data_IF_620965991460
#
_entry.id   IF_620965991460
#
_cell.length_a   1.000
_cell.length_b   1.000
_cell.length_c   1.000
_cell.angle_alpha   90.00
_cell.angle_beta   90.00
_cell.angle_gamma   90.00
#
_symmetry.space_group_name_H-M   'P 1'
#
loop_
_entity.id
_entity.type
_entity.pdbx_description
1 polymer ?
#
# COMPACT_ATOMS: atom_id res chain seq x y z
N UNK A 1 -83.66 27.46 -32.96
CA UNK A 1 -84.37 27.11 -31.13
C UNK A 1 -82.79 27.71 -30.48
N UNK A 2 -82.11 28.18 -29.76
CA UNK A 2 -81.37 28.44 -28.45
C UNK A 2 -80.07 27.50 -28.56
N UNK A 3 -78.79 28.18 -28.13
CA UNK A 3 -78.47 29.45 -27.35
C UNK A 3 -76.93 29.77 -27.46
N UNK A 4 -76.50 30.81 -27.48
CA UNK A 4 -75.28 31.78 -27.19
C UNK A 4 -74.24 31.08 -26.53
N UNK A 5 -73.27 31.44 -26.65
CA UNK A 5 -72.15 32.14 -25.84
C UNK A 5 -71.03 32.83 -26.55
N UNK A 6 -70.57 34.03 -27.01
CA UNK A 6 -70.03 35.04 -26.46
C UNK A 6 -68.80 34.97 -26.45
N UNK A 7 -67.92 36.44 -27.29
CA UNK A 7 -67.48 37.13 -27.52
C UNK A 7 -66.00 36.86 -28.50
N UNK A 8 -66.24 37.36 -29.27
CA UNK A 8 -65.16 39.18 -29.29
C UNK A 8 -63.91 39.01 -29.78
N UNK A 9 -63.44 39.11 -31.24
CA UNK A 9 -63.43 40.13 -31.74
C UNK A 9 -61.52 40.45 -31.94
N UNK A 10 -60.59 40.15 -32.37
CA UNK A 10 -60.36 40.74 -33.73
C UNK A 10 -58.69 41.54 -33.70
N UNK A 11 -58.47 41.63 -34.89
CA UNK A 11 -56.88 42.94 -34.87
C UNK A 11 -55.56 42.21 -33.83
N UNK A 12 -54.53 42.30 -34.54
CA UNK A 12 -53.55 42.02 -35.91
C UNK A 12 -52.42 42.46 -35.86
N UNK A 13 -51.68 42.10 -36.74
CA UNK A 13 -50.27 42.24 -37.24
C UNK A 13 -49.40 42.45 -35.87
N UNK A 14 -48.01 41.50 -36.97
CA UNK A 14 -46.24 41.90 -36.67
C UNK A 14 -46.25 41.05 -35.28
N UNK A 15 -45.70 39.88 -35.44
CA UNK A 15 -44.11 40.05 -35.09
C UNK A 15 -43.27 38.39 -36.02
N UNK A 16 -42.51 38.15 -36.40
CA UNK A 16 -42.01 37.09 -37.03
C UNK A 16 -41.02 37.00 -35.33
N UNK A 17 -41.21 36.51 -34.29
CA UNK A 17 -40.33 36.21 -33.32
C UNK A 17 -40.50 34.82 -32.82
N UNK A 18 -39.52 34.12 -32.04
CA UNK A 18 -38.14 33.19 -32.99
C UNK A 18 -38.50 31.96 -32.70
N UNK A 19 -37.89 31.18 -33.60
CA UNK A 19 -37.12 30.03 -32.77
C UNK A 19 -36.49 30.69 -31.72
N UNK A 20 -37.19 29.62 -30.93
CA UNK A 20 -36.45 29.60 -29.75
C UNK A 20 -35.12 29.18 -29.25
N UNK A 21 -33.94 30.18 -29.68
CA UNK A 21 -32.81 29.67 -29.59
C UNK A 21 -32.45 29.21 -28.41
N UNK A 22 -32.19 28.32 -28.43
CA UNK A 22 -31.96 26.93 -27.59
C UNK A 22 -30.96 27.66 -26.31
N UNK A 23 -31.08 28.00 -25.48
CA UNK A 23 -30.65 28.94 -23.91
C UNK A 23 -29.18 28.29 -24.30
N UNK A 24 -28.25 29.56 -24.72
CA UNK A 24 -27.01 28.68 -24.86
C UNK A 24 -26.52 27.64 -23.23
N UNK A 25 -25.98 26.86 -23.63
CA UNK A 25 -25.70 25.97 -22.63
C UNK A 25 -24.78 25.73 -21.55
N UNK A 26 -25.93 27.17 -20.35
CA UNK A 26 -25.65 27.88 -19.36
C UNK A 26 -26.83 27.08 -17.93
N UNK A 27 -26.05 27.06 -17.13
CA UNK A 27 -26.80 25.97 -16.14
C UNK A 27 -26.53 26.75 -14.91
N UNK A 28 -27.49 26.70 -13.77
CA UNK A 28 -27.36 27.31 -12.78
C UNK A 28 -27.92 26.13 -11.48
N UNK A 29 -26.94 25.37 -10.46
CA UNK A 29 -26.84 24.62 -9.60
C UNK A 29 -28.61 25.00 -8.33
N UNK A 30 -29.75 24.19 -8.70
CA UNK A 30 -31.15 23.93 -7.99
C UNK A 30 -30.91 24.45 -6.67
N UNK A 31 -29.61 24.50 -5.76
CA UNK A 31 -29.72 24.27 -4.30
C UNK A 31 -28.49 24.21 -4.14
N UNK A 32 -28.17 24.28 -2.57
CA UNK A 32 -26.62 24.35 -2.09
C UNK A 32 -26.63 22.95 -1.87
N UNK A 33 -25.40 21.83 -2.95
CA UNK A 33 -25.45 20.86 -3.04
C UNK A 33 -23.54 21.03 -3.50
N UNK A 34 -23.23 19.32 -4.06
CA UNK A 34 -21.72 19.31 -4.11
C UNK A 34 -21.89 18.49 -5.36
N UNK A 35 -20.79 18.99 -6.46
CA UNK A 35 -20.50 18.85 -7.90
C UNK A 35 -18.79 18.63 -7.58
N UNK A 36 -18.67 17.27 -8.39
CA UNK A 36 -17.24 16.64 -8.22
C UNK A 36 -16.66 16.09 -9.34
N UNK A 37 -15.79 16.26 -9.15
CA UNK A 37 -14.80 16.29 -10.52
C UNK A 37 -14.20 14.37 -10.90
N UNK A 38 -15.20 13.62 -9.72
CA UNK A 38 -15.01 12.38 -9.87
C UNK A 38 -16.71 11.88 -10.61
N UNK A 39 -17.24 11.41 -11.63
CA UNK A 39 -17.92 11.14 -11.93
C UNK A 39 -18.90 10.01 -10.89
N UNK A 40 -18.10 9.17 -10.62
CA UNK A 40 -18.82 8.22 -9.52
C UNK A 40 -19.25 9.18 -8.25
N UNK A 41 -18.47 9.86 -7.67
CA UNK A 41 -18.87 10.36 -6.34
C UNK A 41 -19.74 11.83 -6.53
N UNK A 42 -20.16 11.92 -7.67
CA UNK A 42 -21.47 12.86 -7.77
C UNK A 42 -22.34 12.30 -8.20
N UNK A 43 -22.93 10.98 -8.15
CA UNK A 43 -23.60 9.94 -8.31
C UNK A 43 -23.88 9.54 -6.49
N UNK A 44 -22.31 8.96 -6.52
CA UNK A 44 -22.70 8.64 -4.76
C UNK A 44 -23.67 9.67 -3.49
N UNK A 45 -23.47 10.70 -4.04
CA UNK A 45 -23.59 12.05 -2.56
C UNK A 45 -24.93 12.20 -3.46
N UNK A 46 -25.57 12.01 -4.32
CA UNK A 46 -27.01 12.26 -5.02
C UNK A 46 -27.79 10.79 -4.61
N UNK A 47 -27.21 9.75 -4.33
CA UNK A 47 -28.19 8.72 -4.20
C UNK A 47 -28.87 8.54 -2.65
N UNK A 48 -29.36 9.50 -2.44
CA UNK A 48 -30.29 9.06 -0.71
C UNK A 48 -30.97 8.11 -0.71
N UNK A 49 -31.12 6.85 -1.39
CA UNK A 49 -31.78 5.66 -1.05
C UNK A 49 -30.51 5.30 -0.05
N UNK A 50 -28.92 5.48 -0.17
CA UNK A 50 -27.90 4.69 0.35
C UNK A 50 -28.06 5.01 2.10
N UNK A 51 -27.80 3.79 2.69
CA UNK A 51 -27.93 4.27 4.13
C UNK A 51 -26.96 5.02 4.77
N UNK A 52 -25.32 4.48 3.91
CA UNK A 52 -24.03 5.40 4.10
C UNK A 52 -24.36 7.12 3.86
N UNK A 53 -24.86 7.63 3.34
CA UNK A 53 -25.13 9.19 3.60
C UNK A 53 -25.09 9.85 4.67
N UNK A 54 -25.82 8.68 5.88
CA UNK A 54 -25.83 9.11 7.08
C UNK A 54 -24.70 9.16 7.91
N UNK A 55 -23.23 8.51 7.32
CA UNK A 55 -22.26 8.42 7.93
C UNK A 55 -21.00 9.61 7.65
N UNK A 56 -20.98 10.58 8.26
CA UNK A 56 -20.45 11.79 8.48
C UNK A 56 -19.07 11.42 7.54
N UNK A 57 -18.33 10.30 8.39
CA UNK A 57 -16.93 9.78 7.85
C UNK A 57 -17.02 9.68 6.25
N UNK A 58 -17.98 8.67 6.18
CA UNK A 58 -18.27 8.04 4.52
C UNK A 58 -18.55 9.48 3.44
N UNK A 59 -18.97 10.32 3.96
CA UNK A 59 -19.83 11.68 3.04
C UNK A 59 -18.19 12.44 2.86
N UNK A 60 -17.78 12.22 4.32
CA UNK A 60 -16.79 13.23 3.71
C UNK A 60 -15.32 12.43 3.05
N UNK A 61 -15.34 11.35 3.12
CA UNK A 61 -14.13 10.26 2.11
C UNK A 61 -14.77 10.71 0.51
N UNK A 62 -15.95 10.59 0.71
CA UNK A 62 -16.79 10.78 -0.84
C UNK A 62 -16.28 12.13 -1.20
N UNK A 63 -16.36 13.32 -0.25
CA UNK A 63 -15.73 14.35 -0.58
C UNK A 63 -14.53 14.45 -1.27
N UNK A 64 -13.68 14.42 -0.55
CA UNK A 64 -12.83 14.22 -0.25
C UNK A 64 -11.73 13.71 -1.75
N UNK A 65 -12.09 12.60 -1.60
CA UNK A 65 -11.58 11.63 -2.79
C UNK A 65 -12.04 11.56 -4.85
N UNK A 66 -13.86 12.25 -4.40
CA UNK A 66 -14.22 12.72 -5.30
C UNK A 66 -13.88 13.89 -5.80
N UNK A 67 -13.08 15.10 -4.76
CA UNK A 67 -12.61 16.30 -4.96
C UNK A 67 -13.92 16.93 -5.65
N UNK A 68 -14.81 16.77 -4.40
CA UNK A 68 -16.52 17.54 -4.58
C UNK A 68 -16.03 19.09 -3.66
N UNK A 69 -16.80 20.33 -4.63
CA UNK A 69 -17.00 21.74 -4.34
C UNK A 69 -17.95 21.87 -4.01
N UNK A 70 -18.47 22.67 -3.08
CA UNK A 70 -19.72 23.46 -2.76
C UNK A 70 -20.07 24.04 -4.07
N UNK A 71 -21.25 24.02 -4.34
CA UNK A 71 -22.01 24.64 -5.70
C UNK A 71 -23.10 25.56 -4.75
N UNK A 72 -23.25 27.16 -5.47
CA UNK A 72 -24.02 27.74 -4.86
C UNK A 72 -25.09 28.21 -6.05
N UNK A 73 -26.53 28.26 -6.28
CA UNK A 73 -27.24 28.28 -6.94
C UNK A 73 -27.06 30.05 -7.83
N UNK A 74 -26.75 30.92 -7.42
CA UNK A 74 -26.14 32.22 -7.86
C UNK A 74 -24.99 31.91 -9.12
N UNK A 75 -24.10 30.78 -8.67
CA UNK A 75 -22.66 30.52 -9.92
C UNK A 75 -23.94 30.59 -11.20
N UNK A 76 -22.99 30.26 -12.22
CA UNK A 76 -23.38 30.50 -13.16
C UNK A 76 -22.26 28.90 -13.67
N UNK A 77 -22.83 28.01 -14.97
CA UNK A 77 -22.06 26.87 -15.38
C UNK A 77 -21.95 26.87 -16.74
N UNK A 78 -21.20 26.40 -17.46
CA UNK A 78 -21.32 26.35 -19.17
C UNK A 78 -21.35 24.86 -18.93
N UNK A 79 -21.53 24.30 -20.17
CA UNK A 79 -21.85 22.77 -20.41
C UNK A 79 -20.73 23.18 -21.70
N UNK A 80 -19.65 21.72 -21.14
CA UNK A 80 -18.63 21.77 -22.28
C UNK A 80 -18.81 20.31 -22.85
N UNK A 81 -19.27 18.87 -21.81
CA UNK A 81 -19.69 17.71 -22.65
C UNK A 81 -20.54 17.10 -21.99
N UNK A 82 -21.52 15.94 -21.78
CA UNK A 82 -22.08 15.01 -21.39
C UNK A 82 -21.50 13.76 -21.71
N UNK A 83 -21.05 12.98 -20.21
CA UNK A 83 -20.93 11.97 -20.31
C UNK A 83 -21.77 10.89 -19.20
N UNK A 84 -22.12 9.59 -20.03
CA UNK A 84 -22.82 8.55 -19.17
C UNK A 84 -23.89 8.99 -18.43
N UNK A 85 -25.05 10.39 -19.05
CA UNK A 85 -26.44 10.75 -18.16
C UNK A 85 -25.56 11.58 -17.28
N UNK A 86 -24.44 11.88 -16.95
CA UNK A 86 -24.16 13.63 -16.03
C UNK A 86 -23.31 14.70 -17.24
N UNK A 87 -23.78 15.66 -16.49
CA UNK A 87 -23.20 17.00 -17.20
C UNK A 87 -21.53 17.29 -16.86
N UNK A 88 -20.82 17.32 -17.63
CA UNK A 88 -19.68 17.69 -17.32
C UNK A 88 -19.38 19.99 -17.35
N UNK A 89 -19.96 20.21 -16.55
CA UNK A 89 -19.73 22.27 -16.03
C UNK A 89 -18.52 23.01 -15.95
N UNK A 90 -18.13 23.77 -16.81
CA UNK A 90 -17.38 24.73 -16.05
C UNK A 90 -17.82 25.98 -15.77
N UNK A 91 -17.20 26.42 -14.46
CA UNK A 91 -18.04 27.83 -13.47
C UNK A 91 -17.70 29.08 -15.11
N UNK A 92 -18.47 29.74 -15.03
CA UNK A 92 -18.00 30.84 -15.93
C UNK A 92 -18.77 32.21 -14.72
N UNK A 93 -17.77 33.14 -14.30
CA UNK A 93 -16.21 33.30 -14.76
C UNK A 93 -15.73 31.89 -13.78
N UNK A 94 -14.50 31.49 -14.68
CA UNK A 94 -13.71 30.57 -13.88
C UNK A 94 -13.19 30.96 -12.61
N UNK A 95 -13.14 30.10 -11.66
CA UNK A 95 -12.09 30.19 -10.53
C UNK A 95 -10.94 29.61 -10.49
N UNK A 96 -10.30 30.28 -10.06
CA UNK A 96 -8.91 29.55 -9.45
C UNK A 96 -8.82 28.10 -8.56
N UNK A 97 -8.40 26.95 -9.04
CA UNK A 97 -8.11 26.04 -8.65
C UNK A 97 -9.46 25.06 -8.70
N UNK A 98 -10.43 25.45 -9.33
CA UNK A 98 -11.72 24.71 -9.70
C UNK A 98 -12.12 24.48 -11.09
N UNK A 99 -11.69 22.86 -11.26
CA UNK A 99 -11.46 22.39 -13.00
C UNK A 99 -13.16 22.52 -12.95
N UNK A 100 -13.36 21.22 -14.16
CA UNK A 100 -14.49 21.23 -14.51
C UNK A 100 -15.46 20.48 -13.78
N UNK A 101 -16.70 20.34 -13.34
CA UNK A 101 -17.14 19.45 -12.37
C UNK A 101 -18.25 18.59 -12.81
N UNK A 102 -18.83 16.93 -12.52
CA UNK A 102 -19.90 16.41 -13.05
C UNK A 102 -20.66 16.82 -12.33
N UNK A 103 -21.84 16.91 -12.50
CA UNK A 103 -23.68 17.24 -12.23
C UNK A 103 -24.41 16.26 -12.91
N UNK A 104 -25.15 15.94 -11.79
CA UNK A 104 -26.67 15.32 -12.57
C UNK A 104 -27.22 16.32 -13.11
N UNK A 105 -28.08 15.76 -14.25
CA UNK A 105 -29.12 16.43 -14.92
C UNK A 105 -30.28 17.32 -13.83
N UNK A 106 -30.58 16.70 -12.93
CA UNK A 106 -31.45 17.50 -11.91
C UNK A 106 -30.97 18.26 -10.93
N UNK A 107 -29.46 18.43 -10.99
CA UNK A 107 -28.93 19.16 -9.84
C UNK A 107 -28.91 20.49 -10.59
N UNK A 108 -29.10 20.83 -11.53
CA UNK A 108 -29.25 21.86 -12.42
C UNK A 108 -30.15 22.68 -13.13
N UNK A 109 -30.53 23.74 -13.58
CA UNK A 109 -31.59 24.40 -14.39
C UNK A 109 -30.61 24.94 -15.05
N UNK A 110 -31.79 24.49 -16.86
CA UNK A 110 -30.67 26.15 -17.44
C UNK A 110 -31.47 27.19 -18.09
N UNK A 111 -31.20 27.99 -17.59
CA UNK A 111 -32.02 29.80 -17.79
C UNK A 111 -31.72 30.30 -16.90
N UNK A 112 -32.13 31.83 -16.74
CA UNK A 112 -32.19 32.75 -15.85
C UNK A 112 -31.87 32.00 -13.72
N UNK A 113 -30.87 32.91 -13.31
CA UNK A 113 -30.77 32.70 -11.85
C UNK A 113 -31.73 32.98 -11.28
N UNK A 114 -31.88 32.08 -10.13
CA UNK A 114 -32.86 32.49 -8.88
C UNK A 114 -32.67 33.07 -8.44
N UNK A 115 -33.16 34.00 -7.69
CA UNK A 115 -32.89 34.83 -6.83
C UNK A 115 -32.69 34.72 -5.25
N UNK A 116 -31.76 34.54 -5.24
CA UNK A 116 -31.18 34.14 -3.82
C UNK A 116 -32.68 34.73 -2.55
N UNK A 117 -32.97 34.05 -2.02
CA UNK A 117 -34.24 34.04 -1.01
C UNK A 117 -33.62 34.61 0.20
N UNK A 118 -33.58 36.14 1.24
CA UNK A 118 -33.21 36.81 1.86
C UNK A 118 -33.10 35.86 3.46
N UNK A 119 -31.13 35.84 3.31
CA UNK A 119 -31.38 34.74 4.53
C UNK A 119 -32.10 35.67 5.90
N UNK A 120 -32.73 35.00 6.75
CA UNK A 120 -33.47 35.53 8.08
C UNK A 120 -32.55 36.17 8.79
N UNK A 121 -32.53 37.07 9.98
CA UNK A 121 -31.43 37.77 10.58
C UNK A 121 -30.86 36.86 11.85
N UNK A 122 -29.66 36.60 12.26
CA UNK A 122 -29.37 36.44 13.55
C UNK A 122 -30.07 37.77 14.46
N UNK A 123 -31.13 36.81 15.69
CA UNK A 123 -30.44 37.56 17.12
C UNK A 123 -29.84 36.61 18.34
N UNK A 124 -28.76 37.07 18.48
CA UNK A 124 -28.09 37.91 19.76
C UNK A 124 -28.48 36.15 20.92
N UNK A 125 -27.36 35.96 21.84
CA UNK A 125 -27.15 35.53 23.07
C UNK A 125 -28.16 35.71 24.05
N UNK A 126 -28.75 35.16 24.72
CA UNK A 126 -28.71 35.38 26.55
C UNK A 126 -29.94 33.92 26.75
N UNK A 127 -29.07 33.23 28.10
CA UNK A 127 -28.92 32.09 28.30
C UNK A 127 -30.21 31.35 29.51
N UNK A 128 -29.94 30.01 30.10
CA UNK A 128 -30.89 29.38 30.74
C UNK A 128 -31.62 28.18 30.87
N UNK A 129 -31.92 27.24 30.82
CA UNK A 129 -31.54 25.90 32.12
C UNK A 129 -32.06 25.14 31.22
N UNK A 130 -30.76 23.85 32.26
CA UNK A 130 -31.35 22.26 32.16
C UNK A 130 -32.62 21.26 32.75
N UNK A 131 -33.13 20.39 32.23
CA UNK A 131 -33.74 18.99 32.60
C UNK A 131 -34.45 18.97 33.39
N UNK A 132 -35.32 18.23 33.74
CA UNK A 132 -34.95 16.15 33.53
C UNK A 132 -36.20 15.44 32.76
N UNK A 133 -36.28 14.64 32.62
CA UNK A 133 -36.31 13.31 32.51
C UNK A 133 -37.68 12.28 31.69
N UNK A 134 -37.69 11.77 30.91
CA UNK A 134 -38.07 10.29 31.11
C UNK A 134 -39.62 10.46 31.13
N UNK A 135 -40.82 9.36 30.76
CA UNK A 135 -40.57 7.94 30.65
C UNK A 135 -40.97 7.50 29.07
N UNK A 136 -40.21 6.02 28.24
CA UNK A 136 -41.17 4.85 27.66
C UNK A 136 -41.96 4.29 28.11
N UNK A 137 -42.41 3.51 27.21
CA UNK A 137 -42.38 2.11 26.89
C UNK A 137 -43.06 2.17 25.13
N UNK A 138 -42.48 0.90 24.79
CA UNK A 138 -42.72 -0.32 24.62
C UNK A 138 -41.82 -1.39 23.48
N UNK A 139 -41.31 -2.54 24.01
CA UNK A 139 -41.12 -3.19 22.66
C UNK A 139 -42.40 -4.22 22.17
N UNK A 140 -42.24 -5.18 21.38
CA UNK A 140 -42.70 -6.46 21.25
C UNK A 140 -41.24 -7.06 20.52
N UNK A 141 -40.83 -8.04 21.15
CA UNK A 141 -40.04 -9.47 20.67
C UNK A 141 -41.00 -10.37 19.98
N UNK A 142 -40.51 -11.22 18.84
CA UNK A 142 -39.15 -12.01 19.17
C UNK A 142 -39.73 -12.94 17.55
N UNK A 143 -39.44 -13.45 16.55
CA UNK A 143 -38.99 -15.24 16.64
C UNK A 143 -37.32 -15.74 15.56
N UNK A 144 -36.69 -16.36 16.12
CA UNK A 144 -36.09 -17.72 15.49
C UNK A 144 -35.31 -17.98 13.93
N UNK A 145 -34.52 -17.63 14.14
CA UNK A 145 -33.13 -18.63 13.61
C UNK A 145 -33.85 -19.80 12.80
N UNK A 146 -32.63 -20.02 11.44
CA UNK A 146 -32.11 -20.84 10.39
C UNK A 146 -30.87 -20.14 9.73
N UNK A 147 -29.76 -20.56 9.76
CA UNK A 147 -28.64 -21.63 9.32
C UNK A 147 -28.87 -21.26 7.78
N UNK A 148 -27.19 -21.05 7.65
CA UNK A 148 -26.52 -21.29 6.54
C UNK A 148 -26.46 -21.05 5.00
N UNK A 149 -25.85 -20.79 4.13
CA UNK A 149 -25.01 -21.09 2.98
C UNK A 149 -24.06 -20.20 2.62
N UNK A 150 -23.10 -20.39 2.91
CA UNK A 150 -21.62 -20.35 1.55
C UNK A 150 -21.23 -21.17 1.17
N UNK A 151 -20.85 -21.12 -0.26
CA UNK A 151 -19.99 -21.93 -1.02
C UNK A 151 -18.50 -21.96 -0.87
N UNK A 152 -17.91 -23.14 -0.70
CA UNK A 152 -16.87 -23.38 -0.57
C UNK A 152 -15.47 -23.40 -1.37
N UNK A 153 -14.09 -23.13 -1.18
CA UNK A 153 -13.43 -22.92 -1.58
C UNK A 153 -12.19 -23.16 -0.64
N UNK A 154 -11.38 -23.89 -0.30
CA UNK A 154 -10.44 -24.56 0.14
C UNK A 154 -9.62 -23.85 1.88
N UNK A 155 -10.56 -25.29 2.57
CA UNK A 155 -9.82 -25.88 3.63
C UNK A 155 -8.53 -26.66 4.05
N UNK A 156 -8.41 -26.82 5.31
CA UNK A 156 -6.58 -26.70 6.03
C UNK A 156 -6.84 -28.49 6.13
N UNK A 157 -5.56 -29.13 5.98
CA UNK A 157 -5.59 -30.47 5.69
C UNK A 157 -4.81 -30.71 7.02
N UNK A 158 -6.02 -31.61 7.72
CA UNK A 158 -5.65 -32.25 8.80
C UNK A 158 -4.45 -34.07 8.62
N UNK A 159 -3.36 -33.62 9.50
CA UNK A 159 -2.82 -35.32 9.49
C UNK A 159 -2.82 -35.85 11.00
N UNK A 160 -3.62 -36.61 11.42
CA UNK A 160 -3.47 -38.02 12.13
C UNK A 160 -2.83 -39.31 11.56
N UNK A 161 -2.18 -39.68 11.95
CA UNK A 161 -1.56 -41.03 12.01
C UNK A 161 -0.03 -41.01 12.63
N UNK A 162 -0.12 -41.95 14.10
CA UNK A 162 0.85 -42.74 14.11
C UNK A 162 1.03 -44.04 13.52
N UNK A 163 2.01 -45.22 13.11
CA UNK A 163 2.04 -45.70 14.59
C UNK A 163 3.88 -46.13 14.29
N UNK A 164 4.23 -46.36 16.28
CA UNK A 164 5.04 -48.00 16.21
C UNK A 164 6.50 -47.85 15.52
N UNK A 165 7.07 -48.12 16.84
CA UNK A 165 8.41 -49.04 16.85
C UNK A 165 9.26 -49.51 16.33
N UNK A 166 10.96 -49.93 16.26
CA UNK A 166 11.25 -50.57 16.61
C UNK A 166 13.19 -50.19 16.38
N UNK A 167 13.92 -50.69 17.60
CA UNK A 167 15.18 -50.96 17.49
C UNK A 167 15.35 -52.22 16.86
N UNK A 168 16.43 -52.17 16.58
CA UNK A 168 18.07 -53.07 17.08
C UNK A 168 18.92 -52.07 17.18
N UNK A 169 20.18 -52.76 18.22
CA UNK A 169 21.41 -52.98 18.28
C UNK A 169 22.35 -54.11 17.64
N UNK A 170 23.56 -53.51 17.00
CA UNK A 170 24.34 -54.47 17.28
C UNK A 170 25.77 -54.08 16.84
N UNK A 171 26.45 -53.97 18.01
CA UNK A 171 28.14 -54.71 18.00
C UNK A 171 29.63 -54.14 16.88
N UNK A 172 30.61 -54.21 17.68
CA UNK A 172 31.21 -55.70 17.71
C UNK A 172 32.79 -54.95 18.48
N UNK A 173 33.28 -55.39 19.21
CA UNK A 173 35.05 -55.46 19.31
C UNK A 173 35.98 -54.87 19.36
N UNK A 174 36.60 -55.45 20.89
CA UNK A 174 38.17 -55.40 20.84
C UNK A 174 39.04 -56.01 19.93
N UNK A 175 39.95 -56.21 20.14
CA UNK A 175 40.85 -57.06 21.70
C UNK A 175 42.11 -56.55 21.33
N UNK A 176 42.82 -56.84 22.31
CA UNK A 176 44.47 -56.97 22.63
C UNK A 176 45.25 -56.82 24.03
N UNK A 177 45.15 -58.36 24.71
CA UNK A 177 45.98 -58.54 25.93
C UNK A 177 47.81 -59.23 25.05
N UNK A 178 48.36 -58.74 26.25
CA UNK A 178 48.82 -59.87 27.57
C UNK A 178 49.36 -59.71 28.51
N UNK A 179 49.32 -60.30 29.78
CA UNK A 179 49.63 -60.81 30.95
C UNK A 179 51.47 -61.16 30.47
N UNK A 180 52.00 -60.85 31.78
CA UNK A 180 51.58 -62.31 32.55
C UNK A 180 52.32 -62.34 34.36
N UNK A 181 51.74 -63.55 35.23
CA UNK A 181 52.30 -64.34 36.06
C UNK A 181 53.09 -63.91 37.29
N UNK A 182 52.49 -64.39 38.80
CA UNK A 182 52.83 -65.13 39.13
C UNK A 182 52.06 -65.53 40.49
N UNK A 183 51.54 -66.58 40.97
CA UNK A 183 51.45 -66.69 42.66
C UNK A 183 52.57 -68.09 43.32
N UNK A 184 52.24 -68.37 44.47
CA UNK A 184 52.01 -67.83 45.91
C UNK A 184 53.34 -68.10 47.11
N UNK A 185 53.18 -68.24 48.23
CA UNK A 185 52.10 -68.61 48.94
C UNK A 185 51.53 -68.24 50.19
N UNK A 186 50.18 -69.33 50.99
CA UNK A 186 49.75 -69.43 51.79
C UNK A 186 49.59 -68.54 53.28
N UNK A 187 48.42 -69.18 53.95
CA UNK A 187 48.36 -69.20 55.80
C UNK A 187 47.55 -67.63 56.13
N UNK A 188 46.36 -67.44 56.87
CA UNK A 188 46.22 -68.47 57.59
C UNK A 188 43.90 -67.93 57.66
N UNK A 189 43.48 -68.53 58.24
CA UNK A 189 42.43 -68.07 58.60
C UNK A 189 42.81 -67.10 59.89
N UNK A 190 41.54 -66.12 60.35
CA UNK A 190 41.35 -65.39 61.54
C UNK A 190 40.48 -64.41 61.03
N UNK A 191 39.17 -64.21 60.64
CA UNK A 191 38.20 -63.40 61.42
C UNK A 191 38.22 -63.04 63.23
N UNK A 192 37.95 -62.17 63.43
CA UNK A 192 37.33 -61.37 63.06
C UNK A 192 37.21 -59.70 63.01
N UNK A 193 36.70 -58.99 62.46
CA UNK A 193 36.37 -57.73 62.95
C UNK A 193 34.87 -56.69 61.53
N UNK A 194 33.69 -57.11 62.57
CA UNK A 194 33.05 -55.81 62.00
C UNK A 194 33.67 -54.49 63.07
N UNK A 195 33.55 -53.41 61.39
CA UNK A 195 33.33 -52.39 62.02
C UNK A 195 34.56 -51.38 60.91
N UNK A 196 33.70 -50.76 59.32
CA UNK A 196 33.77 -49.65 59.06
C UNK A 196 33.41 -49.43 57.48
N UNK A 197 32.19 -49.71 57.72
CA UNK A 197 31.39 -49.54 56.08
C UNK A 197 30.24 -48.63 56.53
N UNK A 198 30.63 -47.35 57.13
CA UNK A 198 29.83 -46.46 56.80
C UNK A 198 30.66 -45.12 56.39
N UNK A 199 32.05 -44.98 56.38
CA UNK A 199 33.20 -44.09 55.95
C UNK A 199 32.81 -43.52 54.43
N UNK A 200 32.99 -44.96 53.52
CA UNK A 200 32.87 -45.15 52.58
C UNK A 200 31.84 -44.48 51.57
N UNK A 201 30.08 -45.03 52.34
CA UNK A 201 29.55 -44.60 51.68
C UNK A 201 28.93 -43.12 52.18
N UNK A 202 29.65 -42.46 53.06
CA UNK A 202 29.91 -41.18 53.27
C UNK A 202 30.25 -39.89 52.30
N UNK A 203 31.51 -40.61 52.16
CA UNK A 203 32.61 -40.14 51.22
C UNK A 203 31.93 -40.25 49.71
N UNK A 204 31.66 -41.28 49.28
CA UNK A 204 30.91 -41.53 48.09
C UNK A 204 29.40 -40.24 48.02
N UNK A 205 28.64 -40.11 49.06
CA UNK A 205 27.42 -39.69 49.01
C UNK A 205 28.08 -37.91 49.03
N UNK A 206 29.25 -37.59 49.49
CA UNK A 206 29.50 -36.35 49.47
C UNK A 206 30.28 -35.78 47.93
N UNK A 207 31.10 -36.74 47.37
CA UNK A 207 31.79 -36.70 46.08
C UNK A 207 30.08 -36.52 45.36
N UNK A 208 29.36 -37.66 45.00
CA UNK A 208 27.86 -37.19 44.41
C UNK A 208 27.16 -35.63 44.62
N UNK A 209 27.10 -35.69 45.77
CA UNK A 209 26.74 -34.45 46.17
C UNK A 209 27.52 -33.12 45.74
N UNK A 210 28.61 -33.40 45.65
CA UNK A 210 29.80 -32.21 45.16
C UNK A 210 29.54 -32.51 43.50
N UNK A 211 29.35 -33.43 42.80
CA UNK A 211 29.55 -33.68 41.45
C UNK A 211 27.91 -33.19 40.86
N UNK A 212 27.08 -33.36 41.76
CA UNK A 212 25.66 -32.92 41.54
C UNK A 212 25.33 -31.33 41.82
N UNK A 213 26.50 -30.69 42.71
CA UNK A 213 26.00 -29.61 43.17
C UNK A 213 26.67 -28.74 42.13
N UNK A 214 28.44 -29.07 41.52
CA UNK A 214 28.57 -28.69 40.49
C UNK A 214 27.87 -28.71 38.99
N UNK A 215 26.88 -29.54 39.02
CA UNK A 215 26.43 -29.31 37.40
C UNK A 215 25.02 -27.94 37.83
N UNK A 216 24.47 -28.29 39.12
CA UNK A 216 23.60 -27.32 39.34
C UNK A 216 24.03 -25.92 39.29
N UNK A 217 25.17 -25.44 39.78
CA UNK A 217 26.02 -24.09 39.48
C UNK A 217 26.48 -24.35 38.38
N UNK A 218 26.86 -24.89 37.51
CA UNK A 218 26.94 -25.16 36.49
C UNK A 218 25.54 -24.31 35.55
N UNK A 219 24.71 -25.22 35.68
CA UNK A 219 23.03 -25.12 34.62
C UNK A 219 23.07 -23.53 35.40
N UNK A 220 22.91 -23.01 36.77
CA UNK A 220 22.45 -21.86 37.20
C UNK A 220 23.36 -20.48 36.69
N UNK A 221 24.92 -21.16 36.23
CA UNK A 221 25.72 -19.79 35.62
C UNK A 221 25.29 -19.80 34.09
N UNK A 222 24.96 -20.76 33.64
CA UNK A 222 24.39 -20.87 32.15
C UNK A 222 23.02 -20.41 31.63
N UNK A 223 22.22 -20.56 32.80
CA UNK A 223 21.16 -19.95 32.80
C UNK A 223 20.80 -17.70 33.18
N UNK A 224 22.05 -17.71 34.10
CA UNK A 224 22.25 -16.31 34.28
C UNK A 224 22.83 -15.79 33.26
N UNK A 225 23.77 -16.50 32.07
CA UNK A 225 24.75 -15.62 31.04
C UNK A 225 23.48 -15.47 29.74
N UNK A 226 22.55 -16.81 29.90
CA UNK A 226 21.49 -16.62 28.70
C UNK A 226 20.32 -15.39 28.83
N UNK A 227 20.20 -15.05 30.31
CA UNK A 227 19.38 -14.25 30.81
C UNK A 227 19.97 -12.79 30.42
N UNK A 228 21.15 -12.60 30.83
CA UNK A 228 22.13 -11.61 30.16
C UNK A 228 21.85 -11.11 29.33
N UNK A 229 22.52 -12.15 28.38
CA UNK A 229 22.55 -12.04 26.84
C UNK A 229 21.02 -11.44 26.49
N UNK A 230 20.15 -12.23 26.86
CA UNK A 230 18.67 -11.98 26.84
C UNK A 230 18.63 -10.68 26.24
N UNK A 231 18.93 -10.12 27.94
CA UNK A 231 18.11 -8.97 28.31
C UNK A 231 19.07 -7.75 26.97
N UNK A 232 20.05 -8.07 26.83
CA UNK A 232 20.86 -6.82 25.98
C UNK A 232 20.53 -6.86 24.63
N UNK A 233 19.59 -8.39 24.29
CA UNK A 233 19.53 -8.61 22.61
C UNK A 233 17.84 -7.42 22.69
N UNK A 234 17.39 -7.95 23.85
CA UNK A 234 15.60 -7.41 23.68
C UNK A 234 15.70 -5.74 24.17
N UNK A 235 17.10 -5.70 24.44
CA UNK A 235 17.30 -3.67 24.77
C UNK A 235 17.31 -2.50 23.71
N UNK A 236 17.68 -3.83 22.84
CA UNK A 236 18.16 -3.25 21.54
C UNK A 236 17.51 -3.42 20.49
N UNK A 237 16.76 -4.45 20.52
CA UNK A 237 15.66 -4.79 19.72
C UNK A 237 14.29 -3.74 19.81
N UNK A 238 14.14 -3.32 21.02
CA UNK A 238 12.69 -2.25 21.69
C UNK A 238 14.29 -0.75 21.09
N UNK A 239 14.80 -0.40 21.41
CA UNK A 239 15.41 0.92 21.30
C UNK A 239 15.44 0.90 19.79
N UNK A 240 15.43 -0.08 18.94
CA UNK A 240 15.52 -0.53 17.35
C UNK A 240 14.22 -0.37 16.75
N UNK A 241 12.89 -0.28 17.41
CA UNK A 241 11.42 0.06 17.07
C UNK A 241 10.96 -0.03 16.62
N UNK A 242 10.98 1.58 15.98
CA UNK A 242 10.53 2.31 15.16
C UNK A 242 11.39 1.95 13.49
N UNK A 243 12.43 2.17 13.87
CA UNK A 243 13.60 1.77 12.29
C UNK A 243 13.59 0.15 11.98
N UNK A 244 13.13 -0.99 12.46
CA UNK A 244 12.54 -2.20 12.06
C UNK A 244 11.23 -1.87 11.79
N UNK A 245 10.19 -1.36 12.48
CA UNK A 245 8.40 -1.13 11.69
C UNK A 245 8.86 -0.37 10.26
N UNK A 246 9.68 0.81 10.21
CA UNK A 246 9.71 1.39 8.88
C UNK A 246 10.55 0.31 7.97
N UNK A 247 11.46 -0.62 8.10
CA UNK A 247 12.27 -0.97 7.18
C UNK A 247 11.01 -2.22 7.07
N UNK A 248 10.72 -2.89 7.41
CA UNK A 248 9.30 -3.96 7.42
C UNK A 248 8.46 -3.28 6.36
N UNK A 249 8.13 -2.37 6.64
CA UNK A 249 6.85 -1.85 5.87
C UNK A 249 7.51 -1.63 4.10
N UNK A 250 8.88 -0.85 4.34
CA UNK A 250 9.05 -0.60 2.83
C UNK A 250 9.92 -2.05 1.98
N UNK A 251 10.25 -2.95 2.60
CA UNK A 251 10.71 -4.40 2.43
C UNK A 251 9.97 -5.43 1.98
N UNK A 252 8.51 -5.37 2.60
CA UNK A 252 7.49 -6.37 2.42
C UNK A 252 6.59 -5.87 1.44
N UNK A 253 6.82 -6.53 0.23
CA UNK A 253 6.63 -6.47 -1.25
C UNK A 253 5.33 -7.35 -1.51
N UNK A 254 3.81 -6.81 -2.67
CA UNK A 254 2.99 -7.80 -2.78
C UNK A 254 3.19 -7.72 -4.36
N UNK A 255 3.20 -9.02 -4.63
CA UNK A 255 2.89 -9.35 -5.88
C UNK A 255 2.10 -8.77 -6.73
N UNK A 256 1.53 -9.19 -8.02
CA UNK A 256 0.50 -8.86 -8.81
C UNK A 256 -0.91 -9.92 -8.69
N UNK A 257 -0.64 -10.83 -7.83
CA UNK A 257 -1.76 -11.48 -7.08
C UNK A 257 -2.10 -11.09 -5.53
N UNK A 258 -1.35 -10.29 -4.93
CA UNK A 258 -1.30 -9.94 -3.75
C UNK A 258 -0.54 -10.89 -2.53
N UNK A 259 0.57 -11.98 -3.36
CA UNK A 259 1.52 -12.72 -2.13
C UNK A 259 2.33 -11.65 -1.52
N UNK A 260 2.15 -11.64 -0.48
CA UNK A 260 3.36 -11.24 0.09
C UNK A 260 4.67 -11.75 0.50
N UNK A 261 5.58 -11.04 -0.15
CA UNK A 261 7.20 -11.22 -0.45
C UNK A 261 7.58 -11.08 0.38
N UNK A 262 8.34 -11.99 1.77
CA UNK A 262 9.20 -11.69 2.64
C UNK A 262 10.67 -11.63 2.66
N UNK A 263 11.19 -12.39 1.84
CA UNK A 263 12.72 -12.58 1.51
C UNK A 263 13.47 -11.02 1.66
N UNK A 264 13.43 -9.96 1.06
CA UNK A 264 14.33 -8.74 1.85
C UNK A 264 14.05 -8.44 3.01
N UNK A 265 13.02 -8.92 4.09
CA UNK A 265 12.82 -9.01 5.22
C UNK A 265 13.90 -9.53 5.87
N UNK A 266 13.51 -10.50 5.59
CA UNK A 266 14.21 -11.92 6.24
C UNK A 266 16.01 -11.74 6.19
N UNK A 267 15.99 -11.06 5.16
CA UNK A 267 17.89 -10.91 5.09
C UNK A 267 18.06 -9.28 5.38
N UNK A 268 17.02 -8.45 6.28
CA UNK A 268 17.33 -7.22 7.07
C UNK A 268 17.47 -8.04 8.32
N UNK A 269 16.60 -8.88 8.83
CA UNK A 269 16.67 -9.57 10.09
C UNK A 269 18.14 -10.06 10.42
N UNK A 270 18.66 -11.01 9.22
CA UNK A 270 20.58 -11.03 9.48
C UNK A 270 21.35 -10.24 9.27
N UNK A 271 21.18 -8.93 8.48
CA UNK A 271 21.58 -7.66 8.37
C UNK A 271 21.72 -7.45 9.97
N UNK A 272 20.67 -7.08 10.32
CA UNK A 272 20.29 -6.06 11.78
C UNK A 272 21.03 -7.15 12.80
N UNK A 273 20.83 -8.76 13.05
CA UNK A 273 21.68 -9.29 13.90
C UNK A 273 23.04 -9.41 13.83
N UNK A 274 23.79 -9.27 12.69
CA UNK A 274 24.75 -9.33 12.54
C UNK A 274 25.80 -8.01 12.65
N UNK A 275 25.32 -6.76 12.50
CA UNK A 275 25.78 -5.35 12.42
C UNK A 275 25.68 -4.62 13.82
N UNK A 276 24.12 -5.35 14.54
CA UNK A 276 23.70 -4.83 15.94
C UNK A 276 24.23 -5.74 16.94
N UNK A 277 23.43 -6.99 16.91
CA UNK A 277 23.21 -7.47 18.46
C UNK A 277 24.79 -8.17 18.55
N UNK A 278 25.25 -8.81 17.20
CA UNK A 278 26.34 -9.70 17.50
C UNK A 278 27.34 -8.77 18.28
N UNK A 279 27.91 -7.65 17.73
CA UNK A 279 28.69 -7.27 18.51
C UNK A 279 28.69 -6.55 19.48
N UNK A 280 27.32 -6.45 19.80
CA UNK A 280 27.21 -6.30 21.36
C UNK A 280 27.19 -7.41 22.25
N UNK A 281 27.11 -8.57 22.20
CA UNK A 281 27.55 -9.66 22.37
C UNK A 281 28.80 -9.94 22.82
N UNK A 282 29.80 -9.70 21.82
CA UNK A 282 31.07 -9.43 21.47
C UNK A 282 31.78 -8.61 23.09
N UNK A 283 31.12 -7.28 22.65
CA UNK A 283 31.84 -6.58 24.16
C UNK A 283 31.40 -7.49 25.13
N UNK A 284 30.18 -7.91 25.71
CA UNK A 284 30.16 -8.40 27.12
C UNK A 284 30.78 -9.99 27.23
N UNK A 285 31.35 -10.56 26.12
CA UNK A 285 31.95 -12.02 26.11
C UNK A 285 30.94 -13.14 26.23
N UNK A 286 29.65 -12.67 25.34
CA UNK A 286 28.33 -13.52 25.56
C UNK A 286 28.15 -13.99 24.14
N UNK A 287 28.54 -14.14 23.27
CA UNK A 287 29.12 -14.89 21.90
C UNK A 287 28.50 -15.76 21.51
N UNK A 288 28.88 -16.68 22.43
CA UNK A 288 28.52 -18.03 22.72
C UNK A 288 27.40 -18.25 22.98
N UNK A 289 26.17 -17.36 23.15
CA UNK A 289 24.99 -17.89 23.82
C UNK A 289 24.12 -17.60 22.31
N UNK A 290 24.71 -16.83 21.33
CA UNK A 290 23.98 -16.37 20.06
C UNK A 290 23.05 -17.78 19.68
N UNK A 291 23.98 -18.53 19.48
CA UNK A 291 23.05 -20.13 18.53
C UNK A 291 22.03 -20.29 19.48
N UNK A 292 21.80 -20.15 20.92
CA UNK A 292 20.54 -20.26 21.41
C UNK A 292 19.31 -18.93 21.37
N UNK A 293 20.18 -18.26 21.16
CA UNK A 293 19.04 -17.54 21.43
C UNK A 293 18.87 -16.29 20.02
N UNK A 294 19.32 -17.03 19.00
CA UNK A 294 18.69 -16.41 17.54
C UNK A 294 17.57 -16.80 17.00
N UNK A 295 16.74 -17.90 17.05
CA UNK A 295 15.25 -18.10 16.94
C UNK A 295 14.37 -17.49 17.89
N UNK A 296 14.84 -16.89 19.05
CA UNK A 296 14.19 -16.19 19.78
C UNK A 296 14.39 -14.52 19.66
N UNK A 297 15.16 -14.33 19.03
CA UNK A 297 15.58 -12.83 18.93
C UNK A 297 15.04 -12.72 17.78
N UNK A 298 15.07 -13.24 16.43
CA UNK A 298 14.43 -13.35 14.99
C UNK A 298 12.69 -13.14 15.58
N UNK A 299 12.45 -13.82 15.86
CA UNK A 299 10.66 -13.72 16.75
C UNK A 299 10.57 -12.30 17.21
N UNK A 300 11.37 -12.35 18.19
CA UNK A 300 11.12 -10.74 18.71
C UNK A 300 11.42 -9.62 17.76
N UNK A 301 12.38 -9.63 16.87
CA UNK A 301 12.24 -8.61 15.64
C UNK A 301 10.96 -8.29 14.96
N UNK A 302 10.61 -9.63 14.81
CA UNK A 302 9.51 -10.18 13.77
C UNK A 302 7.96 -9.31 14.51
N UNK A 303 7.74 -9.68 15.56
CA UNK A 303 6.79 -9.17 16.68
C UNK A 303 6.69 -8.01 16.47
N UNK A 304 8.25 -6.92 16.82
CA UNK A 304 7.58 -5.85 17.13
C UNK A 304 7.78 -5.14 15.94
N UNK A 305 8.62 -5.50 14.65
CA UNK A 305 8.65 -4.65 13.56
C UNK A 305 6.86 -5.24 13.27
N UNK A 306 5.93 -6.21 13.19
CA UNK A 306 4.85 -6.02 13.33
C UNK A 306 3.69 -5.09 13.31
N UNK A 307 4.09 -4.54 14.26
CA UNK A 307 3.00 -3.13 14.57
C UNK A 307 3.84 -1.73 14.14
N UNK A 308 2.29 -1.06 13.74
CA UNK A 308 2.61 0.28 13.17
C UNK A 308 3.21 0.97 14.21
N UNK A 309 4.27 1.96 13.40
CA UNK A 309 4.90 2.78 13.95
C UNK A 309 4.30 4.01 14.61
N UNK A 310 4.75 4.70 15.94
CA UNK A 310 3.85 5.88 16.51
C UNK A 310 4.17 6.56 15.48
N UNK A 311 3.16 7.66 15.15
CA UNK A 311 3.21 8.50 14.00
C UNK A 311 3.17 8.45 12.36
N UNK A 312 2.88 7.46 12.46
CA UNK A 312 3.66 6.56 10.80
C UNK A 312 2.76 7.20 9.82
N UNK A 313 2.14 8.53 9.41
CA UNK A 313 1.86 8.72 8.23
C UNK A 313 2.89 7.97 6.92
N UNK A 314 2.14 6.62 6.92
CA UNK A 314 3.21 5.99 5.79
C UNK A 314 3.10 6.95 4.92
N UNK A 315 3.99 7.16 3.95
CA UNK A 315 3.71 7.86 2.76
C UNK A 315 2.55 6.97 1.64
N UNK A 316 1.69 7.36 1.67
CA UNK A 316 0.91 7.13 0.94
C UNK A 316 1.74 7.58 -0.16
N UNK A 317 1.65 7.05 -1.23
CA UNK A 317 2.36 7.09 -2.58
C UNK A 317 1.03 7.69 -3.32
N UNK A 318 1.14 8.90 -3.31
CA UNK A 318 0.14 9.84 -4.03
C UNK A 318 -0.82 9.21 -5.20
N UNK A 319 -1.45 8.73 -4.81
CA UNK A 319 -2.41 7.83 -5.93
C UNK A 319 -2.14 8.72 -6.67
N UNK A 320 -1.36 8.95 -7.97
CA UNK A 320 -0.95 9.46 -8.59
C UNK A 320 -1.93 8.78 -10.15
N UNK A 321 -2.89 9.96 -10.48
CA UNK A 321 -3.89 9.19 -11.62
C UNK A 321 -2.91 9.85 -12.91
N UNK A 322 -2.19 8.55 -13.77
CA UNK A 322 -1.91 8.77 -14.89
C UNK A 322 -2.37 9.89 -15.80
N UNK A 323 -3.69 10.06 -16.03
CA UNK A 323 -4.49 11.18 -16.81
C UNK A 323 -3.55 12.27 -16.58
N UNK A 324 -3.58 12.71 -15.56
CA UNK A 324 -2.93 14.10 -15.20
C UNK A 324 -1.77 14.25 -14.61
N UNK A 325 -0.88 14.96 -15.78
CA UNK A 325 0.89 15.01 -15.34
C UNK A 325 0.53 15.56 -14.04
N UNK A 326 1.43 14.89 -13.22
CA UNK A 326 1.96 15.96 -11.24
C UNK A 326 3.24 15.74 -11.26
N UNK A 327 3.86 16.91 -10.86
CA UNK A 327 5.43 16.55 -10.89
C UNK A 327 5.69 15.55 -9.42
N UNK A 328 4.64 15.46 -8.62
CA UNK A 328 5.12 14.25 -7.61
C UNK A 328 4.58 12.95 -7.75
N UNK A 329 4.01 12.98 -8.64
CA UNK A 329 3.70 11.51 -9.58
C UNK A 329 4.50 10.19 -9.44
N UNK A 330 4.06 9.12 -9.21
CA UNK A 330 5.01 7.98 -9.14
C UNK A 330 5.58 8.16 -9.84
N UNK A 331 6.85 7.69 -10.69
CA UNK A 331 7.58 7.01 -11.90
C UNK A 331 6.76 5.88 -12.84
N UNK A 332 6.23 5.20 -12.19
CA UNK A 332 5.61 4.43 -13.01
C UNK A 332 4.02 4.71 -13.24
N UNK A 333 3.46 5.51 -12.99
CA UNK A 333 2.37 6.25 -13.16
C UNK A 333 3.06 7.87 -14.57
N UNK A 334 3.71 8.28 -14.22
CA UNK A 334 4.72 8.99 -15.16
C UNK A 334 4.98 8.07 -16.83
N UNK A 335 5.19 6.86 -16.34
CA UNK A 335 5.50 5.96 -17.58
C UNK A 335 3.88 5.78 -18.80
N UNK A 336 2.93 5.11 -17.62
CA UNK A 336 1.78 5.12 -18.05
C UNK A 336 0.73 6.85 -18.38
N UNK A 337 1.31 7.52 -18.07
CA UNK A 337 0.71 9.08 -18.84
C UNK A 337 1.47 9.03 -19.75
N UNK A 338 2.60 8.83 -20.14
CA UNK A 338 3.11 9.06 -21.40
C UNK A 338 2.55 8.34 -22.48
N UNK A 339 2.62 7.05 -22.07
CA UNK A 339 1.78 6.06 -22.91
C UNK A 339 0.27 6.35 -23.39
N UNK A 340 -0.12 6.84 -22.28
CA UNK A 340 -1.92 7.73 -22.27
C UNK A 340 -1.41 8.94 -23.74
N UNK A 341 -1.00 9.68 -23.42
CA UNK A 341 -0.60 10.52 -24.47
C UNK A 341 -0.40 9.58 -25.85
N UNK A 342 0.61 8.72 -26.00
CA UNK A 342 0.81 8.63 -27.07
C UNK A 342 -0.34 7.70 -28.06
N UNK A 343 -1.22 7.24 -26.90
CA UNK A 343 -2.38 6.57 -27.69
C UNK A 343 -3.50 7.82 -28.02
N UNK A 344 -3.34 8.75 -27.02
CA UNK A 344 -4.52 9.77 -27.43
C UNK A 344 -4.05 10.30 -29.00
N UNK A 345 -2.98 10.31 -29.03
CA UNK A 345 -1.97 10.21 -30.50
C UNK A 345 -2.24 9.25 -31.61
N UNK A 346 -3.22 7.93 -31.40
CA UNK A 346 -3.47 7.44 -32.10
C UNK A 346 -2.02 5.86 -32.37
N UNK A 347 -1.52 6.36 -31.48
CA UNK A 347 -0.66 4.70 -31.60
C UNK A 347 -1.29 3.70 -30.64
N UNK A 348 -0.75 2.76 -30.53
CA UNK A 348 -0.91 1.42 -29.84
C UNK A 348 0.39 1.42 -29.05
N UNK A 349 0.60 1.79 -27.54
CA UNK A 349 1.19 2.09 -26.56
C UNK A 349 1.08 1.13 -25.57
N UNK A 350 2.47 0.40 -25.09
CA UNK A 350 2.29 -0.60 -24.01
C UNK A 350 3.48 0.16 -23.23
N UNK A 351 3.72 0.04 -21.69
CA UNK A 351 4.26 0.31 -20.81
C UNK A 351 5.13 -0.83 -20.49
N UNK A 352 6.32 -1.00 -20.74
CA UNK A 352 6.86 -2.95 -20.20
C UNK A 352 6.83 -2.87 -18.68
N UNK A 353 7.33 -4.10 -18.97
CA UNK A 353 7.88 -4.28 -16.95
C UNK A 353 8.99 -3.93 -16.39
N UNK A 354 9.08 -3.11 -15.62
CA UNK A 354 10.35 -2.70 -14.65
C UNK A 354 11.40 -3.83 -14.62
N UNK A 355 11.46 -5.08 -15.04
CA UNK A 355 12.52 -5.84 -15.19
C UNK A 355 12.87 -6.41 -16.41
N UNK A 356 14.06 -6.52 -17.05
CA UNK A 356 14.61 -7.23 -18.34
C UNK A 356 14.16 -6.58 -19.42
N UNK A 357 14.10 -5.42 -19.57
CA UNK A 357 13.55 -4.66 -20.81
C UNK A 357 14.70 -3.79 -21.32
N UNK A 358 15.62 -3.93 -21.03
CA UNK A 358 17.08 -3.28 -21.35
C UNK A 358 16.79 -1.52 -21.74
N UNK A 359 16.03 -1.01 -20.93
CA UNK A 359 15.95 1.13 -20.90
C UNK A 359 14.96 1.51 -22.33
N UNK A 360 14.08 0.85 -22.84
CA UNK A 360 12.64 0.68 -22.64
C UNK A 360 11.53 0.79 -21.97
N UNK A 361 10.65 2.14 -21.23
CA UNK A 361 9.50 2.05 -20.68
C UNK A 361 8.47 2.19 -21.54
N UNK A 362 8.45 2.32 -22.52
CA UNK A 362 7.15 1.85 -23.39
C UNK A 362 7.75 1.83 -24.89
N UNK A 363 7.00 0.86 -25.43
CA UNK A 363 7.16 0.58 -27.06
C UNK A 363 5.92 1.04 -27.38
N UNK A 364 5.77 1.46 -28.65
CA UNK A 364 4.82 2.44 -29.45
C UNK A 364 4.58 1.80 -30.61
N UNK A 365 3.27 1.70 -31.57
CA UNK A 365 3.41 0.62 -32.87
C UNK A 365 2.25 1.83 -33.61
N UNK A 366 2.59 2.23 -34.81
CA UNK A 366 1.16 2.89 -34.91
C UNK A 366 1.93 2.75 -37.00
N UNK A 367 0.92 2.24 -38.12
CA UNK A 367 0.98 2.47 -39.41
C UNK A 367 1.82 1.89 -39.73
N UNK A 368 2.53 0.72 -39.19
CA UNK A 368 4.08 -0.21 -39.68
C UNK A 368 5.38 0.61 -38.97
N UNK A 369 5.16 1.48 -37.89
CA UNK A 369 6.39 2.23 -37.34
C UNK A 369 6.18 1.77 -35.68
N UNK A 370 7.37 1.31 -35.76
CA UNK A 370 7.85 1.11 -33.70
C UNK A 370 8.69 2.29 -33.21
N UNK A 371 8.07 2.83 -32.22
CA UNK A 371 9.24 3.58 -31.37
C UNK A 371 9.59 2.87 -29.91
N UNK A 372 10.57 3.08 -29.22
CA UNK A 372 10.83 2.67 -27.80
C UNK A 372 10.81 4.33 -27.44
N UNK A 373 10.38 4.28 -26.33
CA UNK A 373 10.43 5.67 -25.18
C UNK A 373 10.74 5.22 -23.94
N UNK A 374 12.16 6.17 -23.37
CA UNK A 374 12.30 6.17 -21.81
C UNK A 374 11.57 7.66 -21.38
N UNK A 375 11.27 6.83 -20.53
CA UNK A 375 10.70 8.25 -19.53
C UNK A 375 11.18 8.19 -17.77
N UNK A 376 12.09 9.44 -18.19
CA UNK A 376 12.64 10.18 -16.67
C UNK A 376 11.54 11.27 -16.07
N UNK A 377 11.24 11.13 -14.60
CA UNK A 377 10.49 12.34 -14.31
C UNK A 377 11.67 12.42 -13.11
N UNK A 378 12.30 13.60 -13.00
CA UNK A 378 13.00 14.34 -12.53
C UNK A 378 12.94 15.26 -12.40
N UNK A 379 13.52 15.97 -10.77
CA UNK A 379 14.02 17.35 -10.49
C UNK A 379 14.95 18.20 -11.35
N UNK A 380 16.30 17.36 -11.60
CA UNK A 380 17.21 17.86 -12.32
C UNK A 380 17.43 17.54 -13.64
N UNK A 381 18.18 17.86 -14.85
CA UNK A 381 18.27 17.71 -15.79
C UNK A 381 18.90 16.52 -16.08
N UNK A 382 18.30 15.94 -17.49
CA UNK A 382 18.91 14.72 -17.58
C UNK A 382 19.68 14.51 -18.43
N UNK A 383 20.69 13.57 -17.98
CA UNK A 383 22.35 12.81 -18.84
C UNK A 383 22.16 11.96 -19.94
N UNK A 384 23.37 11.46 -19.76
CA UNK A 384 23.32 10.69 -20.70
C UNK A 384 23.00 9.12 -21.09
N UNK A 385 22.85 8.50 -19.51
CA UNK A 385 22.71 7.66 -19.20
C UNK A 385 21.06 7.31 -20.01
N UNK A 386 19.96 8.29 -19.86
CA UNK A 386 18.80 7.57 -20.45
C UNK A 386 18.72 7.58 -21.96
N UNK A 387 19.87 8.25 -22.64
CA UNK A 387 19.85 8.42 -24.22
C UNK A 387 20.67 7.28 -24.44
N UNK A 388 21.66 6.38 -23.74
CA UNK A 388 22.24 5.34 -23.78
C UNK A 388 21.40 4.27 -23.83
N UNK A 389 20.43 4.21 -22.47
CA UNK A 389 19.48 3.49 -22.52
C UNK A 389 18.32 2.74 -23.43
N UNK A 390 17.85 3.91 -24.30
CA UNK A 390 16.94 4.40 -25.18
C UNK A 390 17.11 3.92 -26.68
N UNK A 391 18.67 4.11 -26.46
CA UNK A 391 19.36 3.85 -28.01
C UNK A 391 19.44 2.37 -27.95
N UNK A 392 19.77 1.43 -26.64
CA UNK A 392 20.22 0.28 -27.12
C UNK A 392 18.95 -0.40 -27.11
N UNK A 393 17.94 -0.07 -26.45
CA UNK A 393 16.35 -0.52 -26.61
C UNK A 393 15.73 -0.40 -28.08
N UNK A 394 16.12 0.57 -28.11
CA UNK A 394 15.81 0.59 -30.37
C UNK A 394 16.37 -0.31 -31.16
N UNK A 395 17.77 -1.00 -30.73
CA UNK A 395 18.41 -1.86 -31.45
C UNK A 395 18.00 -3.36 -31.19
N UNK A 396 17.47 -3.30 -29.80
CA UNK A 396 17.23 -5.10 -29.39
C UNK A 396 15.79 -4.70 -29.78
N UNK A 397 14.58 -3.72 -29.65
CA UNK A 397 13.39 -3.86 -30.09
C UNK A 397 13.20 -3.68 -31.84
N UNK A 398 14.29 -3.72 -32.28
CA UNK A 398 14.17 -3.25 -33.96
C UNK A 398 13.13 -2.23 -34.35
N UNK A 399 13.65 -1.12 -33.41
CA UNK A 399 12.17 0.10 -33.57
C UNK A 399 12.92 1.36 -34.50
N UNK A 400 12.06 1.78 -35.43
CA UNK A 400 12.36 2.72 -36.54
C UNK A 400 13.04 4.27 -35.51
N UNK A 401 12.40 4.73 -34.54
CA UNK A 401 12.48 5.96 -33.17
C UNK A 401 12.65 5.57 -31.95
N UNK A 402 13.80 6.00 -31.67
CA UNK A 402 14.21 6.31 -30.18
C UNK A 402 13.90 7.76 -29.71
N UNK A 403 13.28 7.67 -28.15
CA UNK A 403 12.75 8.57 -27.38
C UNK A 403 12.99 8.77 -25.98
N UNK A 404 13.89 9.88 -25.75
CA UNK A 404 14.00 10.50 -24.52
C UNK A 404 12.63 11.23 -24.14
N UNK A 405 12.28 11.17 -22.92
CA UNK A 405 10.57 12.14 -22.26
C UNK A 405 11.01 12.22 -20.91
N UNK A 406 10.61 13.89 -21.07
CA UNK A 406 10.79 13.97 -19.37
C UNK A 406 10.05 15.19 -19.12
N UNK A 407 10.14 15.54 -17.69
CA UNK A 407 9.51 16.57 -17.60
C UNK A 407 10.40 17.76 -17.37
N UNK A 408 11.64 17.54 -16.99
CA UNK A 408 12.85 18.44 -16.76
C UNK A 408 14.05 18.50 -18.31
N UNK A 409 14.35 19.54 -18.34
CA UNK A 409 15.47 19.70 -19.38
C UNK A 409 16.16 18.87 -19.32
N UNK A 410 16.78 18.90 -20.70
CA UNK A 410 18.69 17.77 -20.66
C UNK A 410 19.96 18.49 -20.57
N UNK A 411 20.74 17.70 -20.02
CA UNK A 411 22.34 18.27 -20.37
C UNK A 411 23.06 18.59 -21.67
N UNK A 412 23.88 19.42 -21.02
CA UNK A 412 24.57 19.66 -22.98
C UNK A 412 25.08 18.38 -23.37
N UNK A 413 25.91 17.53 -22.68
CA UNK A 413 26.17 16.11 -23.22
C UNK A 413 25.50 15.22 -23.81
N UNK A 414 23.91 15.22 -23.11
CA UNK A 414 22.83 14.45 -23.42
C UNK A 414 22.41 14.71 -24.42
N UNK A 415 22.64 16.43 -24.98
CA UNK A 415 21.64 16.98 -26.31
C UNK A 415 23.11 16.35 -27.55
N UNK A 416 24.08 16.39 -27.41
CA UNK A 416 25.22 15.90 -28.47
C UNK A 416 25.24 14.72 -28.51
N UNK A 417 24.83 13.65 -27.13
CA UNK A 417 24.56 12.40 -27.45
C UNK A 417 23.68 11.95 -28.10
N UNK A 418 22.58 12.70 -27.63
CA UNK A 418 21.34 12.96 -28.75
C UNK A 418 21.45 12.89 -30.62
N UNK A 419 21.97 13.82 -30.67
CA UNK A 419 22.47 14.03 -31.98
C UNK A 419 23.34 13.48 -33.03
N UNK A 420 24.44 12.56 -31.99
CA UNK A 420 24.94 10.98 -33.08
C UNK A 420 24.27 10.40 -32.99
N UNK A 421 23.87 9.84 -31.58
CA UNK A 421 22.73 8.87 -31.86
C UNK A 421 21.19 8.50 -32.41
N UNK A 422 21.08 9.52 -32.85
CA UNK A 422 19.37 9.87 -34.01
C UNK A 422 18.73 9.63 -32.80
N UNK A 423 18.88 9.87 -31.16
CA UNK A 423 17.60 9.51 -30.37
C UNK A 423 17.10 11.41 -30.31
N UNK A 424 15.70 11.17 -30.29
CA UNK A 424 14.72 12.27 -29.83
C UNK A 424 14.72 12.50 -28.44
N UNK A 425 15.24 14.11 -28.27
CA UNK A 425 14.77 14.31 -26.60
C UNK A 425 13.40 15.18 -26.36
N UNK A 426 12.67 15.02 -25.82
CA UNK A 426 10.68 15.23 -25.57
C UNK A 426 11.11 15.48 -24.35
N UNK A 427 9.94 17.13 -24.19
CA UNK A 427 8.90 17.07 -23.26
C UNK A 427 8.19 16.58 -23.93
N UNK A 428 7.11 15.77 -22.42
CA UNK A 428 6.02 14.77 -22.69
C UNK A 428 4.92 15.85 -23.28
N UNK A 429 5.08 16.75 -23.59
CA UNK A 429 3.87 17.84 -23.62
C UNK A 429 4.42 17.90 -25.12
N UNK A 430 5.58 17.55 -25.46
CA UNK A 430 5.73 17.67 -27.20
C UNK A 430 5.34 16.46 -27.74
N UNK A 431 5.37 15.59 -27.00
CA UNK A 431 5.66 13.45 -27.21
C UNK A 431 4.42 12.90 -28.57
N UNK A 432 3.05 13.81 -27.91
CA UNK A 432 1.94 13.49 -29.00
C UNK A 432 2.29 14.14 -30.74
N UNK A 433 2.55 15.79 -30.27
CA UNK A 433 2.67 16.43 -31.51
C UNK A 433 3.70 15.88 -32.75
N UNK A 434 4.67 14.98 -31.96
CA UNK A 434 5.94 14.82 -32.71
C UNK A 434 5.53 13.52 -33.26
N UNK A 435 4.96 12.46 -32.34
CA UNK A 435 4.76 11.34 -32.96
C UNK A 435 3.47 11.49 -34.00
N UNK A 436 2.47 12.60 -33.85
CA UNK A 436 1.61 12.29 -35.23
C UNK A 436 2.35 12.87 -36.31
N UNK A 437 3.58 13.56 -36.18
CA UNK A 437 4.55 14.00 -37.37
C UNK A 437 5.28 12.66 -38.25
N UNK A 438 5.90 11.97 -36.92
CA UNK A 438 6.58 10.40 -36.90
C UNK A 438 5.44 9.43 -37.66
N UNK A 439 3.69 9.68 -37.68
CA UNK A 439 3.11 8.68 -38.40
C UNK A 439 2.72 9.17 -39.70
N UNK A 440 2.70 10.39 -39.89
CA UNK A 440 2.92 10.58 -41.47
C UNK A 440 4.00 10.48 -41.99
#
# INVERSE_FOLDING_TARGET
MRGLNTKTLLMALALLSPTTALADGVFHPTGQSYACVNPRATRALANHGDPRQNDPGWVHFVITDGRCFQVDPSEKWEQISQENGLLLLRRDPPRTGMPPLFFLPQQVSAGLPIPPQPSAEAPTDGPVQLAPASPDPETPQASDKATDVLPKGWEKPRHDAEPAASTPAEDNSAPGDPAPATTPPSVSKSAPNQNSGSGGLLILALFVGGVIGFFVLRARRRAARESRAWGIIDKEIRDQATALQIRRLQLVTTDAYGTIHLTKWAKEIGYFCNTRILPLLQVEGLTDQWPLLKARAEARIEEIAQRTPPGAILNQKPLSDPRVFDPQMDPFDYERHCALLLEQAGWDARVTQASGDQGADIIATKGGRKIVVQCKLYSQPVGNKAVQEVYTAKQHQQADAAIVVSNAGYTIPARQLAATTGVHLLHHQELASFCERLAA
#
